data_IF_597893068464
#
_entry.id   IF_597893068464
#
_cell.length_a   1.000
_cell.length_b   1.000
_cell.length_c   1.000
_cell.angle_alpha   90.00
_cell.angle_beta   90.00
_cell.angle_gamma   90.00
#
_symmetry.space_group_name_H-M   'P 1'
#
loop_
_entity.id
_entity.type
_entity.pdbx_description
1 polymer ?
#
# COMPACT_ATOMS: atom_id res chain seq x y z
N UNK A 1 -34.70 8.14 32.81
CA UNK A 1 -34.72 8.76 31.98
C UNK A 1 -33.91 9.59 30.84
N UNK A 2 -32.64 10.08 31.70
CA UNK A 2 -31.89 11.13 31.02
C UNK A 2 -31.17 10.24 30.64
N UNK A 3 -30.29 9.55 31.71
CA UNK A 3 -29.66 8.32 31.08
C UNK A 3 -29.52 7.11 30.09
N UNK A 4 -30.74 6.98 29.44
CA UNK A 4 -31.42 5.57 28.72
C UNK A 4 -31.47 6.88 27.36
N UNK A 5 -31.61 8.46 27.26
CA UNK A 5 -32.27 9.13 26.59
C UNK A 5 -30.25 9.22 26.17
N UNK A 6 -29.69 9.60 26.80
CA UNK A 6 -27.67 9.89 26.37
C UNK A 6 -27.67 8.57 25.66
N UNK A 7 -27.97 7.69 26.04
CA UNK A 7 -27.45 6.69 25.20
C UNK A 7 -27.58 5.91 24.33
N UNK A 8 -29.10 6.29 23.94
CA UNK A 8 -29.71 5.86 22.28
C UNK A 8 -29.18 7.41 21.97
N UNK A 9 -28.88 8.56 22.06
CA UNK A 9 -28.62 9.54 21.25
C UNK A 9 -26.62 9.08 20.88
N UNK A 10 -25.95 8.39 22.11
CA UNK A 10 -24.58 7.94 21.38
C UNK A 10 -24.78 6.49 20.41
N UNK A 11 -26.18 5.87 20.39
CA UNK A 11 -25.73 4.76 19.68
C UNK A 11 -26.20 5.35 18.50
N UNK A 12 -27.22 6.50 17.92
CA UNK A 12 -27.70 6.58 16.34
C UNK A 12 -26.49 7.72 16.44
N UNK A 13 -25.76 8.24 16.98
CA UNK A 13 -24.48 9.18 16.40
C UNK A 13 -23.33 7.68 15.69
N UNK A 14 -23.53 7.04 16.62
CA UNK A 14 -22.35 6.32 16.50
C UNK A 14 -22.86 5.41 15.05
N UNK A 15 -23.83 5.05 15.00
CA UNK A 15 -24.87 4.41 13.76
C UNK A 15 -24.56 5.61 12.51
N UNK A 16 -24.67 6.58 12.57
CA UNK A 16 -24.99 7.15 11.37
C UNK A 16 -23.42 7.46 10.73
N UNK A 17 -22.47 7.78 12.12
CA UNK A 17 -21.06 7.62 11.68
C UNK A 17 -20.62 6.46 10.88
N UNK A 18 -20.83 5.40 11.30
CA UNK A 18 -20.00 3.89 10.88
C UNK A 18 -20.78 3.66 9.42
N UNK A 19 -22.08 4.24 8.82
CA UNK A 19 -22.54 4.35 7.44
C UNK A 19 -22.07 5.21 6.85
N UNK A 20 -21.65 6.65 6.77
CA UNK A 20 -21.05 7.49 6.41
C UNK A 20 -19.38 6.98 5.93
N UNK A 21 -18.63 6.51 6.97
CA UNK A 21 -17.47 5.34 7.03
C UNK A 21 -17.33 4.20 6.27
N UNK A 22 -18.38 3.39 5.92
CA UNK A 22 -19.28 2.57 5.04
C UNK A 22 -19.24 3.11 3.03
N UNK A 23 -19.75 4.56 3.32
CA UNK A 23 -19.84 4.49 2.30
C UNK A 23 -18.24 5.36 1.89
N UNK A 24 -17.67 6.26 2.62
CA UNK A 24 -16.42 6.25 1.86
C UNK A 24 -15.50 5.16 1.88
N UNK A 25 -15.30 3.90 2.03
CA UNK A 25 -14.72 2.90 2.26
C UNK A 25 -15.42 2.31 0.75
N UNK A 26 -16.31 2.30 0.48
CA UNK A 26 -17.14 1.37 -0.71
C UNK A 26 -16.89 2.34 -1.93
N UNK A 27 -16.40 3.70 -1.72
CA UNK A 27 -16.65 4.24 -2.91
C UNK A 27 -14.82 3.79 -3.16
N UNK A 28 -14.05 3.98 -2.25
CA UNK A 28 -12.64 4.13 -2.23
C UNK A 28 -12.21 2.82 -2.67
N UNK A 29 -12.92 1.42 -2.12
CA UNK A 29 -12.78 0.01 -2.77
C UNK A 29 -13.43 -0.12 -4.44
N UNK A 30 -14.18 0.62 -4.39
CA UNK A 30 -14.67 0.56 -6.37
C UNK A 30 -13.61 1.22 -6.96
N UNK A 31 -12.95 2.33 -6.49
CA UNK A 31 -11.88 3.01 -7.89
C UNK A 31 -10.37 2.30 -7.22
N UNK A 32 -10.11 1.57 -6.28
CA UNK A 32 -8.88 0.61 -6.57
C UNK A 32 -9.31 -0.75 -7.15
N UNK A 33 -10.42 -1.30 -6.92
CA UNK A 33 -10.63 -2.19 -7.55
C UNK A 33 -10.57 -1.81 -9.26
N UNK A 34 -11.32 -0.77 -9.72
CA UNK A 34 -11.25 -0.60 -11.28
C UNK A 34 -9.98 -0.47 -11.72
N UNK A 35 -9.30 0.22 -10.72
CA UNK A 35 -7.64 1.08 -11.16
C UNK A 35 -6.79 -0.69 -11.08
N UNK A 36 -7.10 -1.67 -10.11
CA UNK A 36 -6.49 -2.37 -10.51
C UNK A 36 -6.83 -3.48 -11.82
N UNK A 37 -8.39 -4.05 -11.94
CA UNK A 37 -8.63 -5.03 -12.92
C UNK A 37 -8.53 -3.72 -14.73
N UNK A 38 -8.31 -2.72 -14.27
CA UNK A 38 -8.09 -1.84 -15.92
C UNK A 38 -6.11 -2.25 -15.91
N UNK A 39 -5.50 -1.84 -15.03
CA UNK A 39 -4.22 -2.17 -14.69
C UNK A 39 -3.85 -3.23 -14.67
N UNK A 40 -4.05 -4.45 -14.77
CA UNK A 40 -3.70 -5.94 -14.51
C UNK A 40 -3.86 -5.92 -16.57
N UNK A 41 -5.16 -5.78 -17.00
CA UNK A 41 -5.40 -5.75 -18.04
C UNK A 41 -4.58 -5.03 -19.33
N UNK A 42 -4.04 -4.14 -18.69
CA UNK A 42 -2.94 -3.15 -19.49
C UNK A 42 -1.06 -3.96 -19.54
N UNK A 43 -0.99 -4.58 -18.28
CA UNK A 43 -0.15 -5.28 -17.67
C UNK A 43 -0.08 -6.49 -18.90
N UNK A 44 -1.46 -7.16 -18.83
CA UNK A 44 -1.19 -8.48 -19.84
C UNK A 44 -0.59 -8.26 -21.30
N UNK A 45 -1.11 -7.34 -21.37
CA UNK A 45 -0.40 -6.35 -23.07
C UNK A 45 0.64 -6.10 -22.73
N UNK A 46 1.45 -5.70 -21.65
CA UNK A 46 2.77 -5.56 -22.04
C UNK A 46 3.70 -6.22 -22.42
N UNK A 47 5.04 -6.49 -22.79
CA UNK A 47 5.72 -7.17 -23.20
C UNK A 47 7.27 -6.66 -22.20
N UNK A 48 7.91 -8.18 -21.49
CA UNK A 48 8.53 -8.24 -20.41
C UNK A 48 9.59 -7.05 -20.49
N UNK A 49 10.00 -6.56 -19.59
CA UNK A 49 11.08 -5.13 -19.77
C UNK A 49 10.94 -3.64 -20.61
N UNK A 50 10.09 -3.68 -20.86
CA UNK A 50 9.42 -2.56 -21.33
C UNK A 50 9.30 -1.34 -20.98
N UNK A 51 9.48 -0.53 -21.36
CA UNK A 51 9.34 0.64 -20.01
C UNK A 51 8.26 0.72 -19.47
N UNK A 52 8.39 0.83 -18.25
CA UNK A 52 7.09 1.39 -17.62
C UNK A 52 6.32 2.04 -17.90
N UNK A 53 4.86 2.05 -17.55
CA UNK A 53 3.53 2.69 -18.32
C UNK A 53 3.17 3.79 -16.83
N UNK A 54 3.17 5.01 -16.75
CA UNK A 54 2.85 5.98 -15.79
C UNK A 54 1.52 6.75 -16.17
N UNK A 55 0.23 6.73 -15.60
CA UNK A 55 -0.77 7.01 -15.41
C UNK A 55 -0.87 7.96 -13.72
N UNK A 56 -1.65 9.40 -14.03
CA UNK A 56 -1.77 10.45 -13.37
C UNK A 56 -2.83 10.99 -13.23
N UNK A 57 -3.53 11.28 -11.73
CA UNK A 57 -4.84 11.80 -11.51
C UNK A 57 -4.21 12.57 -10.50
N UNK A 58 -5.28 13.74 -10.10
CA UNK A 58 -5.41 14.49 -8.82
C UNK A 58 -4.78 13.55 -7.35
N UNK A 59 -5.14 12.38 -7.60
CA UNK A 59 -5.01 12.04 -6.14
C UNK A 59 -3.75 11.26 -5.65
N UNK A 60 -3.27 10.46 -6.93
CA UNK A 60 -2.17 9.68 -7.11
C UNK A 60 -1.69 9.58 -8.38
N UNK A 61 -0.35 8.95 -8.28
CA UNK A 61 0.30 8.33 -9.47
C UNK A 61 0.56 6.90 -9.74
N UNK A 62 0.18 6.21 -10.82
CA UNK A 62 0.24 4.67 -10.72
C UNK A 62 1.43 4.86 -11.92
N UNK A 63 1.99 3.59 -11.50
CA UNK A 63 3.17 3.09 -12.32
C UNK A 63 2.97 2.08 -12.55
N UNK A 64 2.86 1.06 -13.78
CA UNK A 64 2.74 -0.48 -14.29
C UNK A 64 3.77 -0.64 -15.33
N UNK A 65 4.29 -2.26 -14.72
CA UNK A 65 5.48 -2.71 -15.73
C UNK A 65 5.71 -4.52 -15.21
N UNK A 66 6.25 -4.71 -16.32
CA UNK A 66 6.76 -6.11 -16.04
C UNK A 66 8.70 -6.16 -15.94
N UNK A 67 9.01 -7.12 -14.89
CA UNK A 67 10.51 -6.77 -14.48
C UNK A 67 10.94 -7.98 -13.93
N UNK A 68 12.05 -9.10 -14.34
CA UNK A 68 12.85 -10.16 -13.81
C UNK A 68 13.00 -9.38 -12.21
N UNK A 69 13.04 -8.40 -11.81
CA UNK A 69 13.89 -7.75 -10.79
C UNK A 69 13.25 -6.76 -10.08
N UNK A 70 12.67 -6.90 -9.36
CA UNK A 70 11.65 -6.27 -8.33
C UNK A 70 12.46 -5.32 -7.44
N UNK A 71 13.91 -5.27 -7.18
CA UNK A 71 14.70 -4.23 -6.68
C UNK A 71 15.35 -2.93 -7.74
N UNK A 72 14.74 -3.09 -8.65
CA UNK A 72 14.57 -1.83 -9.59
C UNK A 72 13.30 -0.99 -9.77
N UNK A 73 12.48 -1.27 -9.16
CA UNK A 73 10.97 -1.09 -9.36
C UNK A 73 10.79 0.79 -8.99
N UNK A 74 10.87 0.78 -7.58
CA UNK A 74 11.43 2.42 -6.79
C UNK A 74 12.22 2.86 -5.95
N UNK A 75 12.92 3.03 -5.46
CA UNK A 75 13.92 3.82 -4.95
C UNK A 75 13.22 3.70 -3.27
N UNK A 76 12.02 3.83 -3.35
CA UNK A 76 10.96 3.51 -2.02
C UNK A 76 11.20 2.02 -1.66
N UNK A 77 11.46 0.98 -2.44
CA UNK A 77 11.63 -0.36 -1.81
C UNK A 77 13.02 -0.66 -1.54
N UNK A 78 12.98 -1.24 -0.86
CA UNK A 78 14.89 -2.00 -0.84
C UNK A 78 14.15 -3.87 -0.76
N UNK A 79 14.36 -4.47 -1.22
CA UNK A 79 13.79 -6.03 -1.52
C UNK A 79 14.95 -6.29 -0.91
N UNK A 80 14.35 -7.55 0.34
CA UNK A 80 15.94 -8.61 0.01
C UNK A 80 16.44 -9.66 -1.30
N UNK A 81 17.38 -9.77 -1.76
CA UNK A 81 17.65 -10.29 -2.81
C UNK A 81 17.92 -11.76 -2.12
N UNK A 82 17.89 -12.87 -2.62
CA UNK A 82 17.71 -13.63 -3.64
C UNK A 82 16.29 -13.18 -4.61
N UNK A 83 15.18 -13.18 -3.84
CA UNK A 83 13.69 -13.65 -3.95
C UNK A 83 13.25 -12.86 -4.57
N UNK A 84 13.74 -11.73 -5.08
CA UNK A 84 12.94 -10.37 -5.54
C UNK A 84 13.89 -10.09 -7.11
N UNK A 85 14.79 -11.15 -7.20
CA UNK A 85 15.24 -11.21 -8.47
C UNK A 85 15.01 -12.53 -9.16
N UNK A 86 14.72 -12.25 -10.80
CA UNK A 86 14.43 -13.95 -11.56
C UNK A 86 15.60 -14.09 -12.65
N UNK A 87 15.47 -15.04 -13.10
CA UNK A 87 16.40 -15.02 -14.49
C UNK A 87 16.04 -13.95 -15.46
N UNK A 88 16.66 -13.30 -16.23
CA UNK A 88 15.88 -12.21 -17.82
C UNK A 88 15.36 -12.69 -18.45
N UNK A 89 15.52 -13.97 -18.64
CA UNK A 89 14.52 -15.08 -19.27
C UNK A 89 13.70 -15.62 -18.87
N UNK A 90 12.77 -14.96 -17.45
CA UNK A 90 11.89 -16.17 -17.09
C UNK A 90 10.45 -15.48 -17.58
N UNK A 91 9.76 -16.38 -18.31
CA UNK A 91 8.76 -16.45 -18.96
C UNK A 91 7.30 -16.10 -18.19
N UNK A 92 6.59 -15.39 -19.34
CA UNK A 92 5.18 -14.81 -18.53
C UNK A 92 4.07 -16.23 -17.97
N UNK A 93 4.24 -17.42 -18.39
CA UNK A 93 3.44 -18.10 -18.06
C UNK A 93 5.08 -19.58 -17.40
N UNK A 94 4.53 -19.91 -16.38
CA UNK A 94 5.16 -21.16 -15.83
C UNK A 94 5.57 -22.45 -17.07
N UNK A 95 6.45 -22.68 -17.41
CA UNK A 95 7.02 -23.98 -18.11
C UNK A 95 7.38 -24.87 -17.41
N UNK A 96 7.18 -26.46 -17.85
CA UNK A 96 7.92 -27.25 -17.13
C UNK A 96 9.39 -27.60 -17.03
N UNK A 97 10.16 -26.47 -17.51
CA UNK A 97 11.75 -26.64 -17.75
C UNK A 97 12.39 -24.89 -17.11
N UNK A 98 10.97 -23.81 -16.91
CA UNK A 98 10.80 -22.70 -16.26
C UNK A 98 9.79 -22.96 -15.30
N UNK A 99 9.98 -23.05 -14.15
CA UNK A 99 8.50 -23.20 -12.87
C UNK A 99 8.31 -21.12 -12.57
N UNK A 100 9.48 -20.25 -12.76
CA UNK A 100 9.66 -19.50 -12.10
C UNK A 100 9.64 -18.07 -12.94
N UNK A 101 8.06 -17.24 -13.03
CA UNK A 101 8.13 -16.41 -13.52
C UNK A 101 9.07 -15.04 -13.53
N UNK A 102 8.59 -14.20 -14.43
CA UNK A 102 9.23 -12.79 -14.18
C UNK A 102 8.08 -12.18 -13.01
N UNK A 103 7.94 -10.93 -13.13
CA UNK A 103 7.40 -10.46 -12.00
C UNK A 103 6.33 -9.03 -13.03
N UNK A 104 5.43 -8.68 -12.22
CA UNK A 104 4.08 -7.64 -12.86
C UNK A 104 4.19 -6.81 -11.65
N UNK A 105 4.13 -5.31 -11.85
CA UNK A 105 3.59 -4.87 -10.69
C UNK A 105 3.08 -3.33 -10.71
N UNK A 106 2.43 -3.09 -9.88
CA UNK A 106 1.77 -1.46 -9.76
C UNK A 106 2.36 -1.13 -8.43
N UNK A 107 3.05 0.12 -8.93
CA UNK A 107 3.43 1.34 -8.00
C UNK A 107 2.32 2.10 -7.98
N UNK A 108 1.88 2.66 -6.71
CA UNK A 108 1.13 3.39 -6.51
C UNK A 108 1.37 4.21 -5.65
N UNK A 109 1.62 5.66 -5.78
CA UNK A 109 1.57 6.59 -5.08
C UNK A 109 0.81 7.73 -4.44
N UNK A 110 0.61 8.12 -3.89
CA UNK A 110 -0.99 8.96 -3.17
C UNK A 110 -0.31 10.14 -2.99
N UNK A 111 -0.67 10.86 -3.70
CA UNK A 111 -0.25 12.66 -3.17
C UNK A 111 -1.48 13.45 -2.30
N UNK A 112 -2.37 12.95 -1.97
CA UNK A 112 -2.92 12.92 -0.92
C UNK A 112 -3.54 11.20 -0.05
N UNK A 113 -3.74 11.35 1.14
CA UNK A 113 -4.25 10.26 2.09
C UNK A 113 -5.79 9.89 1.70
N UNK A 114 -5.89 9.26 0.99
CA UNK A 114 -7.21 8.59 0.32
C UNK A 114 -7.80 8.03 1.88
N UNK A 115 -6.96 7.52 3.06
CA UNK A 115 -7.46 6.53 3.85
C UNK A 115 -7.74 7.90 5.07
N UNK A 116 -7.53 8.79 5.11
CA UNK A 116 -7.65 10.12 5.99
C UNK A 116 -9.01 10.31 6.55
N UNK A 117 -10.17 9.46 5.98
CA UNK A 117 -11.63 9.19 6.72
C UNK A 117 -11.50 8.58 8.13
N UNK A 118 -10.96 7.53 7.73
CA UNK A 118 -10.73 6.73 9.39
C UNK A 118 -10.10 7.14 10.30
N UNK A 119 -10.89 6.47 11.50
CA UNK A 119 -10.57 6.50 13.02
C UNK A 119 -9.14 6.82 13.70
N UNK A 120 -8.32 5.92 13.03
CA UNK A 120 -6.88 5.43 13.11
C UNK A 120 -6.07 5.98 12.52
N UNK A 121 -6.43 6.56 11.59
CA UNK A 121 -5.77 7.38 10.89
C UNK A 121 -4.93 8.42 12.05
N UNK A 122 -3.33 8.62 11.87
CA UNK A 122 -2.66 9.61 12.72
C UNK A 122 -2.92 10.79 12.60
N UNK A 123 -3.17 11.68 14.07
CA UNK A 123 -2.72 13.23 13.67
C UNK A 123 -1.80 13.60 13.14
N UNK A 124 -1.13 14.16 11.93
CA UNK A 124 -0.28 13.88 11.36
C UNK A 124 0.08 15.23 10.19
N UNK A 125 0.94 16.22 10.29
CA UNK A 125 1.37 17.35 8.92
C UNK A 125 1.38 16.71 7.98
N UNK A 126 2.00 15.71 7.79
CA UNK A 126 2.67 14.77 6.56
C UNK A 126 2.63 13.33 6.53
N UNK A 127 2.09 13.28 5.34
CA UNK A 127 2.79 11.59 5.12
C UNK A 127 2.43 11.59 3.65
N UNK A 128 3.10 9.95 3.56
CA UNK A 128 3.82 9.35 2.27
C UNK A 128 3.12 8.16 2.21
N UNK A 129 1.96 8.02 1.69
CA UNK A 129 1.24 6.49 1.48
C UNK A 129 1.49 6.20 -0.15
N UNK A 130 2.05 4.74 0.06
CA UNK A 130 2.67 3.78 -1.24
C UNK A 130 1.92 2.58 -1.78
N UNK A 131 1.81 1.92 -2.24
CA UNK A 131 1.12 0.74 -2.46
C UNK A 131 2.17 0.35 -3.74
N UNK A 132 2.30 -1.08 -3.58
CA UNK A 132 3.18 -1.92 -4.46
C UNK A 132 2.51 -3.24 -4.49
N UNK A 133 1.85 -3.36 -5.72
CA UNK A 133 1.42 -4.98 -5.48
C UNK A 133 2.13 -5.59 -6.98
N UNK A 134 2.87 -6.43 -6.49
CA UNK A 134 3.52 -7.48 -6.89
C UNK A 134 3.07 -8.64 -7.49
N UNK A 135 2.95 -9.40 -8.12
CA UNK A 135 2.47 -10.51 -9.14
C UNK A 135 3.17 -11.63 -9.98
N UNK A 136 2.89 -12.43 -10.20
CA UNK A 136 3.81 -12.99 -11.53
C UNK A 136 3.14 -12.54 -12.26
N UNK A 137 4.34 -12.17 -13.82
CA UNK A 137 4.02 -11.77 -14.97
C UNK A 137 3.10 -12.10 -15.12
N UNK A 138 2.17 -13.16 -15.43
CA UNK A 138 0.89 -13.11 -15.87
C UNK A 138 0.12 -12.74 -15.04
N UNK A 139 -0.07 -12.14 -14.11
CA UNK A 139 -0.69 -10.95 -13.15
C UNK A 139 -1.78 -11.84 -12.12
N UNK A 140 -1.33 -12.89 -12.05
CA UNK A 140 -1.81 -13.56 -10.71
C UNK A 140 -0.96 -13.51 -9.47
N UNK A 141 -1.20 -13.59 -8.71
CA UNK A 141 -0.99 -13.53 -7.31
C UNK A 141 0.14 -13.92 -7.15
N UNK A 142 1.02 -13.36 -6.58
CA UNK A 142 2.59 -13.41 -6.19
C UNK A 142 2.70 -13.99 -4.69
N UNK A 143 2.68 -15.55 -4.37
CA UNK A 143 2.62 -16.05 -3.05
C UNK A 143 3.86 -15.68 -2.24
N UNK A 144 3.48 -14.53 -1.28
CA UNK A 144 4.56 -13.97 -0.70
C UNK A 144 4.64 -14.85 0.68
N UNK A 145 4.78 -15.70 1.46
CA UNK A 145 4.62 -15.93 2.95
C UNK A 145 6.14 -15.83 3.77
N UNK A 146 6.03 -14.72 4.44
CA UNK A 146 7.57 -14.87 5.20
C UNK A 146 8.51 -14.26 4.84
N UNK A 147 8.48 -12.82 4.38
CA UNK A 147 9.51 -12.65 3.47
C UNK A 147 10.63 -12.42 4.70
N UNK A 148 11.98 -12.77 4.61
CA UNK A 148 12.65 -12.38 5.51
C UNK A 148 14.58 -12.66 4.90
N UNK A 149 14.95 -11.73 4.92
CA UNK A 149 14.89 -10.77 5.40
C UNK A 149 13.58 -9.51 5.25
N UNK A 150 13.20 -9.04 5.81
CA UNK A 150 12.27 -8.17 5.30
C UNK A 150 12.60 -7.18 4.50
N UNK A 151 11.55 -6.26 4.07
CA UNK A 151 11.23 -5.59 3.23
C UNK A 151 11.50 -4.45 3.45
N UNK A 152 11.90 -3.17 3.28
CA UNK A 152 12.39 -1.64 3.60
C UNK A 152 11.70 -1.18 2.62
N UNK A 153 10.54 0.36 3.16
CA UNK A 153 10.28 0.94 2.56
C UNK A 153 10.42 2.22 3.01
N UNK A 154 10.19 3.17 2.32
CA UNK A 154 10.79 4.84 2.54
C UNK A 154 11.98 4.96 2.22
N UNK A 155 12.76 4.27 2.14
CA UNK A 155 14.52 3.87 1.95
C UNK A 155 14.93 5.42 1.68
N UNK A 156 14.22 5.75 0.34
CA UNK A 156 14.50 7.10 -0.08
C UNK A 156 14.27 8.40 0.93
N UNK A 157 13.59 7.94 1.99
CA UNK A 157 13.09 9.46 3.26
C UNK A 157 13.96 9.18 4.24
N UNK A 158 14.53 9.99 4.97
CA UNK A 158 15.50 10.18 6.38
C UNK A 158 14.22 10.50 7.41
N UNK A 159 13.97 8.94 7.63
CA UNK A 159 13.06 8.79 8.36
C UNK A 159 13.51 8.73 10.06
N UNK A 160 12.62 9.74 10.99
CA UNK A 160 13.04 10.40 12.18
C UNK A 160 12.02 9.00 12.83
N UNK A 161 12.70 8.78 14.35
CA UNK A 161 12.34 7.83 14.99
C UNK A 161 10.93 8.20 15.42
N UNK A 162 10.59 9.60 15.62
CA UNK A 162 9.10 9.83 15.81
C UNK A 162 7.86 9.43 14.46
N UNK A 163 8.74 9.01 13.36
CA UNK A 163 7.72 8.43 12.02
C UNK A 163 6.81 7.48 12.33
N UNK A 164 5.69 6.92 11.89
CA UNK A 164 4.94 6.20 12.30
C UNK A 164 4.53 5.44 11.46
N UNK A 165 5.38 4.06 11.27
CA UNK A 165 4.60 3.14 10.03
C UNK A 165 3.54 2.50 10.27
N UNK A 166 2.44 2.17 9.03
CA UNK A 166 1.41 1.57 9.13
C UNK A 166 0.86 0.91 7.90
N UNK A 167 0.46 -0.01 8.20
CA UNK A 167 -0.33 -0.56 6.82
C UNK A 167 -1.65 -0.73 6.62
N UNK A 168 -2.26 -0.31 5.91
CA UNK A 168 -4.35 -0.15 5.91
C UNK A 168 -4.43 -1.43 6.24
N UNK A 169 -5.26 -2.41 6.80
CA UNK A 169 -5.91 -3.56 7.38
C UNK A 169 -7.10 -3.32 7.02
N UNK A 170 -7.05 -3.78 5.87
CA UNK A 170 -8.93 -3.75 5.08
C UNK A 170 -9.50 -4.64 5.87
N UNK A 171 -9.46 -5.71 6.91
CA UNK A 171 -9.97 -6.35 7.54
C UNK A 171 -9.71 -6.94 9.19
N UNK A 172 -9.93 -5.39 9.93
CA UNK A 172 -10.08 -5.21 10.95
C UNK A 172 -11.48 -5.17 11.44
N UNK A 173 -11.58 -5.70 12.47
CA UNK A 173 -12.76 -6.09 12.92
C UNK A 173 -13.67 -4.60 13.51
N UNK A 174 -15.13 -4.67 13.54
CA UNK A 174 -15.28 -3.58 13.56
C UNK A 174 -15.15 -2.15 12.85
N UNK A 175 -14.60 -2.12 11.78
CA UNK A 175 -14.43 -1.19 11.02
C UNK A 175 -15.08 -1.00 9.73
N UNK A 176 -15.97 0.21 9.00
CA UNK A 176 -16.57 -0.03 7.98
C UNK A 176 -15.25 -0.22 6.86
N UNK A 177 -14.50 -1.59 6.69
CA UNK A 177 -13.89 -1.65 5.61
C UNK A 177 -11.98 -1.16 5.21
N UNK A 178 -11.85 -1.16 6.98
CA UNK A 178 -10.35 -1.17 7.37
C UNK A 178 -9.92 -0.06 8.39
N UNK A 179 -8.52 -0.27 8.75
CA UNK A 179 -7.93 0.95 10.04
C UNK A 179 -6.54 0.73 9.61
N UNK A 180 -5.70 1.96 9.44
CA UNK A 180 -4.27 1.84 9.53
C UNK A 180 -4.15 1.28 10.93
N UNK A 181 -3.23 0.31 10.75
CA UNK A 181 -2.80 -0.86 11.52
C UNK A 181 -0.65 -0.65 11.98
N UNK A 182 -0.31 -0.80 13.04
CA UNK A 182 0.76 -1.11 13.12
C UNK A 182 1.65 -2.15 13.56
N UNK A 183 0.64 -3.41 12.76
CA UNK A 183 0.41 -4.90 13.31
C UNK A 183 1.81 -5.24 11.63
N UNK A 184 2.76 -5.95 12.03
CA UNK A 184 3.53 -6.49 11.28
C UNK A 184 4.51 -4.86 9.89
N UNK A 185 4.45 -4.59 10.92
CA UNK A 185 4.97 -3.27 9.91
C UNK A 185 5.72 -2.18 11.39
N UNK A 186 7.03 -2.13 11.15
CA UNK A 186 7.96 -0.91 11.92
C UNK A 186 8.60 -0.25 11.56
N UNK A 187 9.05 1.14 12.36
CA UNK A 187 10.28 1.93 12.07
C UNK A 187 11.31 1.10 12.59
N UNK A 188 12.18 1.03 11.71
CA UNK A 188 13.84 0.81 12.47
C UNK A 188 14.67 1.84 12.49
N UNK A 189 14.57 3.11 13.00
CA UNK A 189 14.52 4.21 12.77
C UNK A 189 15.40 4.62 11.93
N UNK A 190 15.36 4.41 10.36
CA UNK A 190 15.54 4.38 8.69
C UNK A 190 14.71 4.16 8.00
N UNK A 191 13.93 3.28 8.17
CA UNK A 191 12.83 2.62 6.84
C UNK A 191 11.78 2.47 8.18
N UNK A 192 10.14 1.77 7.44
CA UNK A 192 9.43 1.31 7.68
C UNK A 192 9.77 -0.29 6.99
N UNK A 193 9.96 -1.28 8.18
CA UNK A 193 10.18 -2.57 7.65
C UNK A 193 8.88 -3.20 7.68
N UNK A 194 8.68 -4.52 6.91
CA UNK A 194 7.57 -5.13 6.63
C UNK A 194 7.84 -6.84 6.04
N UNK A 195 7.25 -7.63 6.06
CA UNK A 195 6.82 -8.95 5.95
C UNK A 195 6.04 -9.17 5.04
N UNK A 196 5.27 -8.16 4.39
CA UNK A 196 3.98 -7.69 3.44
C UNK A 196 3.74 -6.89 2.61
N UNK A 197 3.40 -6.63 1.24
CA UNK A 197 3.55 -5.80 0.72
C UNK A 197 1.79 -5.29 0.80
N UNK A 198 1.40 -4.23 0.95
CA UNK A 198 -0.07 -3.67 1.20
C UNK A 198 -0.06 -2.42 0.62
N UNK A 199 -1.34 -1.78 1.04
CA UNK A 199 -0.97 0.27 1.11
C UNK A 199 -0.46 0.26 2.35
N UNK A 200 0.77 1.03 2.01
CA UNK A 200 1.83 1.30 3.40
C UNK A 200 2.14 2.72 3.61
N UNK A 201 1.97 3.62 4.83
CA UNK A 201 1.92 4.78 5.10
C UNK A 201 3.18 5.01 6.08
N UNK A 202 3.73 5.82 5.85
CA UNK A 202 4.59 6.91 6.98
C UNK A 202 3.92 7.93 7.35
N UNK A 203 4.15 8.39 8.27
CA UNK A 203 2.71 9.51 9.25
C UNK A 203 4.15 10.32 10.19
N UNK A 204 4.36 11.45 9.51
CA UNK A 204 5.04 12.27 10.78
C UNK A 204 4.38 13.00 11.91
N UNK A 205 4.63 12.58 13.08
CA UNK A 205 3.87 13.51 14.34
C UNK A 205 4.28 15.01 14.27
N UNK A 206 2.74 15.35 13.77
CA UNK A 206 2.64 16.51 13.49
C UNK A 206 2.64 17.48 15.08
N UNK A 207 3.27 17.12 16.18
CA UNK A 207 3.48 18.00 17.42
C UNK A 207 4.96 18.74 17.20
N UNK A 208 5.47 18.53 16.49
CA UNK A 208 6.79 19.45 16.42
C UNK A 208 6.36 20.73 15.00
N UNK A 209 7.09 22.13 15.76
CA UNK A 209 6.89 23.53 15.05
C UNK A 209 7.44 22.94 13.05
N UNK A 210 7.29 23.26 12.31
CA UNK A 210 7.06 23.61 10.38
C UNK A 210 8.65 23.80 10.14
N UNK A 211 8.91 23.16 9.72
CA UNK A 211 10.46 23.23 8.94
C UNK A 211 11.50 21.69 8.75
N UNK A 212 10.85 20.73 8.53
CA UNK A 212 11.37 19.60 7.96
C UNK A 212 10.10 18.81 6.96
N UNK A 213 10.55 18.86 5.35
CA UNK A 213 8.87 18.10 5.09
C UNK A 213 9.54 17.06 4.58
N UNK A 214 8.42 15.60 4.38
CA UNK A 214 8.90 14.87 3.43
C UNK A 214 8.46 15.22 1.97
N UNK A 215 9.60 16.21 1.72
CA UNK A 215 9.68 16.04 0.00
C UNK A 215 10.33 15.18 -1.21
#
# INVERSE_FOLDING_TARGET
>A
MLKERRRQEEVAAFNFRIEQDRNNSQRITRIIVMRDTIAKSLIAAMIPNERPQVFGSATFRLTIGKTPDLTTVHPHFEFPAPYFKRPPDSPDEPTPFRPLTGFSYMYVEYFTNVYSWSRSNPISNESAVVTLIAMQANTRDLEMRSVDPPIKLFKQFDLYSNAICMYWDRFAPNTAGGEWSTKGVMNDGDSCITTHLSDIAVFMDGTIPSGHALV
#
